data_IF_524845539205
#
_entry.id   IF_524845539205
#
_cell.length_a   1.000
_cell.length_b   1.000
_cell.length_c   1.000
_cell.angle_alpha   90.00
_cell.angle_beta   90.00
_cell.angle_gamma   90.00
#
_symmetry.space_group_name_H-M   'P 1'
#
loop_
_entity.id
_entity.type
_entity.pdbx_description
1 polymer ?
#
# COMPACT_ATOMS: atom_id res chain seq x y z
N UNK A 1 -23.68 -7.02 0.49
CA UNK A 1 -21.81 -6.35 0.78
C UNK A 1 -20.99 -6.34 1.20
N UNK A 2 -20.39 -6.51 0.08
CA UNK A 2 -18.56 -6.92 0.49
C UNK A 2 -18.22 -6.34 1.70
N UNK A 3 -17.90 -7.16 2.13
CA UNK A 3 -17.30 -6.75 3.82
C UNK A 3 -15.78 -5.72 3.43
N UNK A 4 -16.03 -4.26 4.42
CA UNK A 4 -15.11 -3.36 3.47
C UNK A 4 -14.06 -3.88 4.38
N UNK A 5 -13.38 -5.09 4.96
CA UNK A 5 -12.41 -5.11 5.52
C UNK A 5 -11.75 -6.16 5.03
N UNK A 6 -12.69 -6.85 4.31
CA UNK A 6 -12.08 -8.47 3.50
C UNK A 6 -11.24 -7.78 1.92
N UNK A 7 -12.49 -6.63 1.62
CA UNK A 7 -11.73 -6.04 0.63
C UNK A 7 -10.44 -5.27 1.02
N UNK A 8 -10.71 -4.31 1.36
CA UNK A 8 -8.87 -3.75 2.37
C UNK A 8 -8.22 -4.89 2.37
N UNK A 9 -8.39 -6.33 3.19
CA UNK A 9 -7.68 -6.85 3.03
C UNK A 9 -7.12 -7.38 1.92
N UNK A 10 -8.12 -7.96 1.03
CA UNK A 10 -7.38 -8.49 -0.89
C UNK A 10 -6.36 -7.05 -1.28
N UNK A 11 -6.58 -6.04 -0.96
CA UNK A 11 -5.89 -5.12 -1.55
C UNK A 11 -4.45 -5.20 -0.86
N UNK A 12 -4.33 -5.16 0.25
CA UNK A 12 -3.19 -4.70 0.90
C UNK A 12 -2.61 -6.00 1.30
N UNK A 13 -3.10 -7.20 1.08
CA UNK A 13 -1.91 -8.71 0.65
C UNK A 13 -1.73 -8.35 -0.55
N UNK A 14 -2.50 -8.05 -1.60
CA UNK A 14 -1.60 -7.36 -3.03
C UNK A 14 -0.85 -6.74 -2.89
N UNK A 15 -0.85 -5.47 -2.41
CA UNK A 15 -0.03 -4.38 -2.75
C UNK A 15 1.10 -4.92 -1.99
N UNK A 16 1.45 -5.48 -0.80
CA UNK A 16 2.40 -5.89 -0.07
C UNK A 16 3.22 -6.82 -1.01
N UNK A 17 2.27 -8.06 -1.47
CA UNK A 17 3.22 -8.96 -2.52
C UNK A 17 3.91 -8.38 -3.83
N UNK A 18 2.75 -7.55 -4.30
CA UNK A 18 3.36 -6.54 -5.31
C UNK A 18 5.12 -6.41 -4.94
N UNK A 19 4.78 -5.10 -4.04
CA UNK A 19 5.96 -4.97 -3.33
C UNK A 19 7.22 -5.51 -3.11
N UNK A 20 7.03 -6.70 -2.57
CA UNK A 20 8.25 -7.72 -2.15
C UNK A 20 8.57 -8.55 -3.44
N UNK A 21 8.06 -9.21 -4.79
CA UNK A 21 7.76 -9.33 -5.69
C UNK A 21 8.44 -9.14 -7.20
N UNK A 22 7.80 -7.94 -7.34
CA UNK A 22 8.13 -7.08 -8.79
C UNK A 22 7.22 -5.55 -8.49
N UNK A 23 8.04 -5.01 -7.75
CA UNK A 23 7.78 -3.19 -7.48
C UNK A 23 7.29 -2.72 -9.04
N UNK A 24 7.61 -2.56 -10.20
CA UNK A 24 7.35 -2.36 -11.55
C UNK A 24 5.97 -2.53 -11.50
N UNK A 25 5.30 -3.81 -11.15
CA UNK A 25 4.16 -3.79 -11.18
C UNK A 25 2.89 -3.02 -10.59
N UNK A 26 3.66 -2.63 -9.37
CA UNK A 26 2.68 -1.63 -8.47
C UNK A 26 2.73 -0.24 -9.82
N UNK A 27 2.74 0.00 -10.37
CA UNK A 27 2.75 1.04 -11.67
C UNK A 27 1.04 0.95 -11.57
N UNK A 28 0.57 -0.06 -11.90
CA UNK A 28 -0.84 -0.44 -12.57
C UNK A 28 -1.79 0.15 -11.10
N UNK A 29 -1.09 0.34 -10.00
CA UNK A 29 -2.43 0.84 -8.94
C UNK A 29 -1.70 2.09 -9.06
N UNK A 30 -1.00 2.85 -9.23
CA UNK A 30 -1.11 4.51 -9.17
C UNK A 30 -1.21 5.15 -10.50
N UNK A 31 -1.69 6.18 -10.47
CA UNK A 31 -2.25 7.21 -11.02
C UNK A 31 -1.42 8.44 -11.30
N UNK A 32 -1.44 9.48 -12.47
CA UNK A 32 -0.67 10.75 -12.37
C UNK A 32 -1.18 12.02 -11.00
N UNK A 33 -2.19 11.60 -10.38
CA UNK A 33 -2.86 12.04 -8.98
C UNK A 33 -2.69 11.28 -7.93
N UNK A 34 -1.79 10.34 -7.58
CA UNK A 34 -1.46 9.87 -6.83
C UNK A 34 -0.16 10.23 -6.21
N UNK A 35 -0.47 10.30 -4.56
CA UNK A 35 0.37 11.29 -3.89
C UNK A 35 1.14 10.03 -2.71
N UNK A 36 2.38 9.37 -2.57
CA UNK A 36 3.37 8.66 -1.79
C UNK A 36 3.89 9.84 -0.90
N UNK A 37 3.78 9.89 0.60
CA UNK A 37 4.58 10.29 1.66
C UNK A 37 5.66 9.21 2.17
N UNK A 38 6.55 9.79 1.89
CA UNK A 38 7.08 8.69 2.39
C UNK A 38 8.27 8.99 3.24
N UNK A 39 8.40 8.80 4.90
CA UNK A 39 9.19 9.40 5.51
C UNK A 39 9.32 11.08 5.46
N UNK A 40 8.39 11.70 5.40
CA UNK A 40 7.79 13.00 4.97
C UNK A 40 8.44 13.19 4.04
N UNK A 41 8.82 13.16 2.98
CA UNK A 41 9.16 12.96 1.66
C UNK A 41 8.14 12.97 0.58
N UNK A 42 7.53 13.49 -0.20
CA UNK A 42 6.37 14.08 -0.70
C UNK A 42 6.73 13.57 -2.34
N UNK A 43 6.12 12.36 -2.80
CA UNK A 43 6.43 12.05 -4.47
C UNK A 43 5.05 12.03 -5.21
N UNK A 44 4.80 12.76 -6.43
CA UNK A 44 3.61 12.51 -6.84
C UNK A 44 4.06 11.93 -8.27
N UNK A 45 2.50 11.66 -8.63
CA UNK A 45 2.34 10.39 -9.83
C UNK A 45 3.26 8.95 -9.90
N UNK A 46 2.80 8.03 -10.30
CA UNK A 46 3.54 6.82 -10.51
C UNK A 46 4.82 6.75 -10.53
N UNK A 47 5.28 7.84 -11.67
CA UNK A 47 6.87 7.27 -11.95
C UNK A 47 7.15 7.86 -10.33
N UNK A 48 7.63 8.72 -9.83
CA UNK A 48 8.20 9.07 -8.81
C UNK A 48 8.15 8.54 -7.46
N UNK A 49 7.23 7.75 -7.53
CA UNK A 49 6.86 6.59 -6.62
C UNK A 49 7.46 5.57 -6.36
N UNK A 50 7.11 5.15 -7.90
CA UNK A 50 7.69 3.78 -7.80
C UNK A 50 9.33 3.88 -7.62
N UNK A 51 10.27 5.05 -8.61
CA UNK A 51 11.42 5.42 -8.56
C UNK A 51 12.39 5.62 -7.02
N UNK A 52 10.68 6.20 -6.61
CA UNK A 52 11.46 6.23 -4.97
C UNK A 52 11.42 4.51 -4.20
N UNK A 53 10.03 3.80 -4.15
CA UNK A 53 10.16 2.29 -3.93
C UNK A 53 10.92 1.39 -4.68
N UNK A 54 11.84 2.04 -5.43
CA UNK A 54 13.12 0.90 -6.42
C UNK A 54 14.33 1.41 -5.50
N UNK A 55 14.29 2.77 -5.36
CA UNK A 55 15.74 3.52 -4.75
C UNK A 55 16.00 3.18 -3.05
N UNK A 56 14.93 2.32 -2.69
CA UNK A 56 15.43 1.97 -1.19
C UNK A 56 16.08 1.16 -1.07
N UNK A 57 16.99 1.55 0.13
CA UNK A 57 18.53 0.80 0.10
C UNK A 57 18.22 -0.54 0.39
N UNK A 58 17.10 -1.36 0.91
CA UNK A 58 16.81 -2.25 1.32
C UNK A 58 15.83 -3.07 0.37
N UNK A 59 15.64 -4.44 0.55
CA UNK A 59 14.91 -4.91 -0.31
C UNK A 59 13.68 -4.91 1.41
N UNK A 60 12.25 -4.87 0.59
CA UNK A 60 11.70 -4.97 1.70
C UNK A 60 10.93 -6.33 1.48
N UNK A 61 11.70 -7.10 1.86
CA UNK A 61 11.89 -9.31 1.90
C UNK A 61 10.65 -9.90 2.52
N UNK A 62 10.23 -9.16 3.68
CA UNK A 62 8.92 -9.09 4.19
C UNK A 62 7.96 -8.34 4.92
N UNK A 63 6.58 -8.25 5.13
CA UNK A 63 5.80 -6.86 5.91
C UNK A 63 5.09 -8.29 6.58
N UNK A 64 5.11 -8.37 7.95
CA UNK A 64 4.49 -8.67 8.81
C UNK A 64 3.37 -8.02 9.65
N UNK A 65 2.11 -8.00 8.79
CA UNK A 65 0.52 -7.13 9.37
C UNK A 65 0.62 -7.57 10.50
N UNK A 66 0.27 -6.65 11.93
CA UNK A 66 -0.21 -6.40 13.16
C UNK A 66 -1.43 -6.24 13.04
N UNK A 67 -2.00 -4.86 12.56
CA UNK A 67 -3.37 -4.78 12.46
C UNK A 67 -3.62 -4.14 10.90
N UNK A 68 -4.87 -4.16 10.67
CA UNK A 68 -5.40 -3.47 9.61
C UNK A 68 -6.59 -3.39 10.01
N UNK A 69 -6.75 -1.88 10.19
CA UNK A 69 -8.53 -1.36 10.40
C UNK A 69 -8.94 -0.40 8.70
N UNK A 70 -9.81 -0.70 8.37
CA UNK A 70 -10.48 -0.18 7.19
C UNK A 70 -12.04 0.56 7.23
N UNK A 71 -11.85 1.84 7.01
CA UNK A 71 -13.44 3.03 6.18
C UNK A 71 -13.57 2.88 5.31
N UNK A 72 -15.02 3.53 5.15
CA UNK A 72 -15.00 3.56 3.73
C UNK A 72 -15.77 5.60 3.97
N UNK A 73 -14.45 5.63 2.99
CA UNK A 73 -14.56 7.72 3.14
C UNK A 73 -15.31 8.13 1.52
N UNK A 74 -16.79 8.40 1.25
CA UNK A 74 -17.14 8.40 0.48
C UNK A 74 -17.09 7.28 -0.66
N UNK A 75 -16.94 7.16 -1.86
CA UNK A 75 -16.66 6.34 -2.67
C UNK A 75 -15.36 5.87 -2.34
N UNK A 76 -14.20 5.79 -1.90
CA UNK A 76 -12.99 5.15 -1.30
C UNK A 76 -12.78 4.69 -0.39
N UNK A 77 -12.23 3.33 0.01
CA UNK A 77 -11.68 2.84 1.67
C UNK A 77 -10.20 3.58 1.78
N UNK A 78 -10.69 3.77 3.45
CA UNK A 78 -9.21 4.75 3.99
C UNK A 78 -8.68 3.29 4.91
N UNK A 79 -7.60 2.85 4.30
CA UNK A 79 -6.76 2.04 4.88
C UNK A 79 -5.98 2.57 6.33
N UNK A 80 -5.63 1.75 7.55
CA UNK A 80 -4.81 2.16 8.19
C UNK A 80 -3.72 0.92 8.42
N UNK A 81 -2.82 0.38 8.15
CA UNK A 81 -2.03 -1.25 8.36
C UNK A 81 -0.83 -0.56 8.95
N UNK A 82 -0.78 -1.34 10.60
CA UNK A 82 0.55 -1.58 11.54
C UNK A 82 1.17 -2.66 11.59
N UNK A 83 2.30 -2.53 10.88
CA UNK A 83 3.19 -4.23 10.86
C UNK A 83 4.99 -3.92 11.15
N UNK A 84 5.05 -4.89 10.75
CA UNK A 84 6.73 -5.25 11.04
C UNK A 84 7.39 -5.46 9.39
N UNK A 85 8.36 -4.66 9.54
CA UNK A 85 9.36 -4.61 8.05
C UNK A 85 10.36 -5.17 8.58
N UNK A 86 10.67 -6.45 7.97
CA UNK A 86 11.90 -7.12 7.74
C UNK A 86 12.80 -6.25 6.71
N UNK A 87 14.26 -5.86 7.18
CA UNK A 87 14.79 -5.16 6.35
C UNK A 87 16.11 -5.95 5.82
N UNK A 88 16.56 -6.45 5.29
CA UNK A 88 18.04 -7.65 4.41
C UNK A 88 17.34 -8.73 5.09
N UNK A 89 18.72 -9.55 5.07
CA UNK A 89 18.91 -10.91 5.79
C UNK A 89 19.07 -10.89 7.00
N UNK A 90 19.05 -10.17 7.41
CA UNK A 90 18.71 -9.72 9.37
C UNK A 90 17.41 -9.72 10.09
N UNK A 91 17.35 -10.04 11.05
CA UNK A 91 16.17 -10.60 12.48
C UNK A 91 15.90 -9.08 12.75
N UNK A 92 16.18 -8.07 11.67
CA UNK A 92 15.61 -6.75 12.63
C UNK A 92 14.24 -6.37 11.89
N UNK A 93 13.13 -6.31 12.97
CA UNK A 93 12.00 -6.20 12.06
C UNK A 93 12.00 -4.34 13.19
N UNK A 94 11.29 -3.71 11.77
CA UNK A 94 11.23 -2.14 12.35
C UNK A 94 9.78 -2.05 11.64
N UNK A 95 9.46 -1.44 13.36
CA UNK A 95 7.78 -1.06 13.27
C UNK A 95 7.51 -0.04 12.66
N UNK A 96 6.29 -0.30 11.43
CA UNK A 96 5.76 0.90 10.26
C UNK A 96 3.96 0.78 10.63
N UNK A 97 3.96 1.79 10.07
CA UNK A 97 2.59 2.69 10.06
C UNK A 97 2.42 2.64 8.59
N UNK A 98 1.74 2.16 7.84
CA UNK A 98 1.21 2.67 6.36
C UNK A 98 -0.27 2.84 6.52
N UNK A 99 -0.47 4.31 5.99
CA UNK A 99 -2.26 4.78 5.32
C UNK A 99 -2.38 4.67 3.92
N UNK A 100 -3.96 4.11 3.29
CA UNK A 100 -4.23 4.12 2.46
C UNK A 100 -5.67 4.78 1.96
N UNK A 101 -5.44 5.67 0.89
CA UNK A 101 -6.93 6.32 0.36
C UNK A 101 -7.02 5.29 -1.46
N UNK A 102 -7.85 4.21 -1.52
CA UNK A 102 -7.87 3.36 -2.51
C UNK A 102 -9.17 3.39 -2.88
N UNK A 103 -9.62 3.52 -4.17
CA UNK A 103 -10.74 3.74 -5.45
C UNK A 103 -10.57 2.39 -5.24
N UNK A 104 -11.92 1.74 -5.25
CA UNK A 104 -12.03 0.15 -5.60
C UNK A 104 -13.06 -0.04 -6.97
N UNK A 105 -12.55 -0.59 -7.94
CA UNK A 105 -13.30 -0.62 -9.47
C UNK A 105 -14.18 -1.94 -9.31
N UNK A 106 -15.48 -1.91 -9.35
CA UNK A 106 -16.42 -2.89 -9.79
C UNK A 106 -17.09 -3.12 -10.73
N UNK A 107 -17.31 -4.44 -11.34
CA UNK A 107 -17.89 -4.96 -12.34
C UNK A 107 -19.42 -5.45 -12.19
N UNK A 108 -20.00 -5.40 -13.17
CA UNK A 108 -21.16 -5.55 -13.07
C UNK A 108 -21.79 -6.52 -12.38
N UNK A 109 -20.93 -7.41 -11.89
CA UNK A 109 -21.39 -8.50 -10.72
C UNK A 109 -21.54 -7.82 -9.24
N UNK A 110 -20.34 -6.84 -9.08
CA UNK A 110 -19.81 -6.52 -8.12
C UNK A 110 -18.68 -7.15 -7.35
N UNK A 111 -17.84 -7.32 -8.64
CA UNK A 111 -16.72 -8.61 -8.33
C UNK A 111 -15.74 -7.17 -8.49
N UNK A 112 -14.74 -7.20 -7.40
CA UNK A 112 -13.53 -6.14 -7.53
C UNK A 112 -12.65 -6.38 -9.05
N UNK A 113 -12.81 -5.34 -9.75
CA UNK A 113 -11.80 -5.32 -11.06
C UNK A 113 -10.88 -4.41 -11.39
N UNK A 114 -10.29 -3.74 -9.88
CA UNK A 114 -9.25 -3.05 -9.69
C UNK A 114 -9.20 -2.42 -8.54
N UNK A 115 -7.91 -1.68 -8.23
CA UNK A 115 -8.02 -1.02 -7.17
C UNK A 115 -6.82 0.30 -7.56
N UNK A 116 -7.15 1.89 -7.47
CA UNK A 116 -6.18 2.81 -7.53
C UNK A 116 -6.26 3.45 -6.19
N UNK A 117 -4.64 3.36 -6.04
CA UNK A 117 -4.00 4.48 -4.76
C UNK A 117 -3.88 5.96 -4.89
N UNK A 118 -4.86 6.59 -4.31
CA UNK A 118 -5.00 7.93 -4.80
C UNK A 118 -3.93 8.43 -3.44
N UNK A 119 -3.95 8.20 -2.43
CA UNK A 119 -2.78 8.56 -0.96
C UNK A 119 -2.10 7.22 -0.07
N UNK A 120 -0.74 7.59 -0.93
CA UNK A 120 0.30 6.19 0.27
C UNK A 120 0.70 7.24 1.32
N UNK A 121 0.62 7.20 2.70
CA UNK A 121 1.53 7.40 3.68
C UNK A 121 2.35 6.77 4.62
N UNK A 122 3.67 6.48 4.30
CA UNK A 122 4.15 5.70 4.86
C UNK A 122 5.58 6.45 6.25
N UNK A 123 5.47 5.87 7.48
CA UNK A 123 6.57 6.12 8.74
C UNK A 123 6.70 4.81 9.34
N UNK A 124 8.11 4.82 9.36
CA UNK A 124 8.77 3.92 10.63
C UNK A 124 8.50 4.23 11.92
N UNK A 125 8.37 3.61 12.69
CA UNK A 125 7.84 3.33 14.11
C UNK A 125 9.09 3.24 15.39
N UNK A 126 10.45 4.27 15.45
CA UNK A 126 11.33 4.06 16.01
C UNK A 126 10.51 3.92 17.86
#
# INVERSE_FOLDING_TARGET
>A
MANVEEIAKQFVNGFFTGMSTNIAGLAAVYTPQSVLTFESQKFEGANAILEKLTSLPFKMSGHQLSTLDAQLADNDLLILVTGKLKVDEDENLINFVQNFKVSVSQGPGGEITGFLVKNDIFKLVY
#
